data_IF_218326765746
#
_entry.id   IF_218326765746
#
_cell.length_a   1.000
_cell.length_b   1.000
_cell.length_c   1.000
_cell.angle_alpha   90.00
_cell.angle_beta   90.00
_cell.angle_gamma   90.00
#
_symmetry.space_group_name_H-M   'P 1'
#
loop_
_entity.id
_entity.type
_entity.pdbx_description
1 polymer ?
#
# COMPACT_ATOMS: atom_id res chain seq x y z
N UNK A 1 -2.26 14.93 -28.57
CA UNK A 1 -1.52 14.42 -28.30
C UNK A 1 -0.87 14.70 -26.88
N UNK A 2 -1.84 14.65 -25.60
CA UNK A 2 -0.99 14.90 -24.53
C UNK A 2 -2.17 13.59 -23.36
N UNK A 3 -1.75 12.74 -23.06
CA UNK A 3 -2.24 11.76 -22.13
C UNK A 3 -1.95 12.66 -21.08
N UNK A 4 -2.94 13.38 -20.35
CA UNK A 4 -3.26 13.61 -18.91
C UNK A 4 -3.15 12.02 -18.02
N UNK A 5 -1.95 11.41 -18.05
CA UNK A 5 -2.05 10.58 -16.64
C UNK A 5 -1.72 11.49 -15.24
N UNK A 6 -3.30 12.10 -14.64
CA UNK A 6 -3.48 12.09 -13.49
C UNK A 6 -3.08 11.61 -12.53
N UNK A 7 -1.94 11.26 -11.78
CA UNK A 7 -1.23 10.83 -10.53
C UNK A 7 -2.44 11.00 -9.65
N UNK A 8 -3.56 10.15 -8.95
CA UNK A 8 -4.17 9.85 -8.03
C UNK A 8 -3.76 9.75 -6.89
N UNK A 9 -2.98 10.80 -5.99
CA UNK A 9 -2.45 10.70 -4.66
C UNK A 9 -3.95 10.07 -3.60
N UNK A 10 -4.27 8.95 -3.67
CA UNK A 10 -5.56 8.73 -2.84
C UNK A 10 -4.84 8.65 -1.71
N UNK A 11 -4.98 9.17 -0.67
CA UNK A 11 -4.04 9.02 1.24
C UNK A 11 -5.49 8.42 1.84
N UNK A 12 -5.89 7.34 1.77
CA UNK A 12 -6.87 7.36 2.84
C UNK A 12 -6.21 6.54 4.09
N UNK A 13 -5.90 7.39 5.01
CA UNK A 13 -5.20 7.15 6.21
C UNK A 13 -6.04 6.49 6.92
N UNK A 14 -6.26 5.50 7.35
CA UNK A 14 -6.61 4.66 8.83
C UNK A 14 -5.40 4.91 9.54
N UNK A 15 -6.24 4.93 11.02
CA UNK A 15 -4.46 5.59 11.74
C UNK A 15 -3.94 4.18 12.22
N UNK A 16 -2.65 3.93 11.65
CA UNK A 16 -1.68 3.06 11.94
C UNK A 16 -1.60 2.21 10.51
N UNK A 17 -1.92 2.35 9.02
CA UNK A 17 -2.29 2.13 8.08
C UNK A 17 -1.81 3.01 7.33
N UNK A 18 -0.68 3.34 6.16
CA UNK A 18 -0.53 4.42 5.90
C UNK A 18 -0.07 4.35 4.50
N UNK A 19 -0.75 4.28 3.34
CA UNK A 19 -0.51 4.16 1.67
C UNK A 19 0.79 5.22 1.38
N UNK A 20 1.71 4.69 1.08
CA UNK A 20 2.95 5.61 0.54
C UNK A 20 3.12 5.99 -1.02
N UNK A 21 2.29 4.70 -1.53
CA UNK A 21 2.27 4.74 -3.20
C UNK A 21 1.76 4.30 -3.94
N UNK A 22 0.76 4.74 -4.70
CA UNK A 22 -0.18 3.51 -5.21
C UNK A 22 -0.33 4.21 -6.86
N UNK A 23 -0.59 2.98 -7.40
CA UNK A 23 -0.48 2.65 -8.92
C UNK A 23 -1.40 1.77 -9.75
N UNK A 24 -1.67 1.38 -10.81
CA UNK A 24 -2.04 1.04 -11.75
C UNK A 24 -1.67 -0.65 -11.53
N UNK A 25 0.23 -0.74 -11.14
CA UNK A 25 0.12 -1.68 -11.19
C UNK A 25 0.95 -2.15 -9.64
N UNK A 26 1.06 -0.87 -9.01
CA UNK A 26 1.42 -1.17 -7.16
C UNK A 26 0.85 -0.48 -6.79
N UNK A 27 0.98 -0.67 -5.15
CA UNK A 27 0.81 -0.25 -3.93
C UNK A 27 1.79 -0.45 -2.86
N UNK A 28 2.22 0.53 -2.16
CA UNK A 28 3.33 0.94 -1.15
C UNK A 28 2.00 0.80 0.12
N UNK A 29 2.01 0.26 1.09
CA UNK A 29 1.60 0.29 2.43
C UNK A 29 2.34 0.16 3.50
N UNK A 30 2.46 1.64 4.67
CA UNK A 30 3.37 1.69 5.80
C UNK A 30 2.08 0.97 6.92
N UNK A 31 2.18 -0.21 7.24
CA UNK A 31 1.51 0.09 8.79
C UNK A 31 2.15 -0.43 9.68
N UNK A 32 1.30 -0.08 10.77
CA UNK A 32 1.52 -0.86 12.24
C UNK A 32 1.92 -1.96 12.22
N UNK A 33 3.03 -2.95 13.13
CA UNK A 33 3.06 -4.59 12.93
C UNK A 33 1.71 -5.39 13.48
N UNK A 34 1.07 -4.31 14.40
CA UNK A 34 -0.29 -4.77 14.93
C UNK A 34 -1.60 -5.27 13.49
N UNK A 35 -1.29 -4.81 12.36
CA UNK A 35 -2.45 -4.57 11.38
C UNK A 35 -1.87 -4.48 9.95
N UNK A 36 -0.87 -5.93 10.17
CA UNK A 36 -0.87 -6.92 8.69
C UNK A 36 -2.54 -7.23 7.71
N UNK A 37 -2.94 -7.48 8.28
CA UNK A 37 -4.54 -7.68 7.64
C UNK A 37 -4.83 -6.40 7.03
N UNK A 38 -5.05 -5.64 7.27
CA UNK A 38 -5.48 -4.03 7.07
C UNK A 38 -4.28 -3.75 5.76
N UNK A 39 -3.45 -3.67 5.57
CA UNK A 39 -2.42 -3.77 4.30
C UNK A 39 -3.17 -4.10 3.04
N UNK A 40 -2.84 -5.55 3.37
CA UNK A 40 -3.33 -6.71 2.35
C UNK A 40 -4.65 -6.24 1.72
N UNK A 41 -5.68 -6.10 2.75
CA UNK A 41 -7.52 -5.65 2.52
C UNK A 41 -7.07 -4.44 1.79
N UNK A 42 -6.19 -3.09 1.88
CA UNK A 42 -6.08 -2.01 1.41
C UNK A 42 -5.16 -2.47 -0.19
N UNK A 43 -4.36 -3.12 -0.38
CA UNK A 43 -3.71 -3.59 -1.53
C UNK A 43 -5.15 -4.28 -2.59
N UNK A 44 -5.97 -5.15 -2.10
CA UNK A 44 -6.94 -6.18 -3.04
C UNK A 44 -7.98 -4.78 -3.40
N UNK A 45 -8.40 -4.04 -2.03
CA UNK A 45 -9.12 -3.44 -3.18
C UNK A 45 -9.04 -2.03 -3.79
N UNK A 46 -7.53 -1.63 -3.62
CA UNK A 46 -6.70 -0.87 -4.89
C UNK A 46 -6.59 -1.46 -6.13
N UNK A 47 -5.94 -2.84 -5.91
CA UNK A 47 -6.04 -3.47 -7.42
C UNK A 47 -7.65 -3.80 -7.97
N UNK A 48 -8.32 -4.05 -7.33
CA UNK A 48 -9.52 -4.53 -7.34
C UNK A 48 -10.21 -3.02 -8.41
N UNK A 49 -10.25 -2.06 -8.19
CA UNK A 49 -10.66 -0.85 -8.48
C UNK A 49 -9.81 -0.96 -10.47
N UNK A 50 -9.05 -2.08 -10.43
CA UNK A 50 -8.47 -1.91 -11.96
C UNK A 50 -8.49 -3.11 -12.72
N UNK A 51 -9.33 -4.33 -12.21
CA UNK A 51 -9.80 -5.80 -12.50
C UNK A 51 -8.63 -6.12 -11.82
N UNK A 52 -7.79 -5.99 -10.89
CA UNK A 52 -6.72 -6.63 -10.56
C UNK A 52 -6.40 -7.58 -9.75
N UNK A 53 -5.39 -8.08 -9.05
CA UNK A 53 -5.73 -9.26 -7.99
C UNK A 53 -4.56 -8.09 -7.31
N UNK A 54 -4.03 -8.08 -5.98
CA UNK A 54 -2.94 -7.79 -5.13
C UNK A 54 -1.70 -9.13 -4.56
N UNK A 55 -0.45 -9.23 -5.12
CA UNK A 55 0.39 -10.33 -4.94
C UNK A 55 1.28 -9.31 -4.01
N UNK A 56 1.52 -10.13 -2.51
CA UNK A 56 3.09 -9.81 -2.07
C UNK A 56 3.96 -9.57 -2.67
N UNK A 57 4.72 -8.43 -3.22
CA UNK A 57 6.02 -8.69 -3.52
C UNK A 57 7.29 -8.78 -2.04
N UNK A 58 7.16 -7.84 -1.42
CA UNK A 58 8.33 -7.00 -0.65
C UNK A 58 7.68 -6.61 0.58
N UNK A 59 8.01 -7.53 2.14
CA UNK A 59 8.68 -6.51 3.34
C UNK A 59 9.66 -6.32 3.29
N UNK A 60 9.57 -4.81 3.34
CA UNK A 60 10.79 -3.49 3.86
C UNK A 60 10.99 -4.25 5.26
N UNK A 61 12.22 -3.78 6.01
CA UNK A 61 12.48 -3.70 7.64
C UNK A 61 11.16 -3.02 8.39
N UNK A 62 11.16 -3.62 9.76
CA UNK A 62 10.52 -2.93 10.64
C UNK A 62 11.27 -2.08 11.13
N UNK A 63 10.75 -0.60 10.48
CA UNK A 63 11.61 0.65 11.25
C UNK A 63 11.30 0.63 12.87
N UNK A 64 12.21 0.72 13.64
CA UNK A 64 11.30 0.85 14.48
C UNK A 64 12.81 2.10 15.47
N UNK A 65 11.75 3.17 15.45
CA UNK A 65 12.73 4.05 16.15
C UNK A 65 12.15 4.35 17.51
N UNK A 66 12.44 4.02 18.42
CA UNK A 66 11.36 3.74 20.27
C UNK A 66 10.55 4.81 20.93
N UNK A 67 10.21 5.63 20.09
CA UNK A 67 9.38 6.97 20.50
C UNK A 67 8.01 6.21 19.51
N UNK A 68 8.04 5.49 18.42
CA UNK A 68 6.69 5.65 17.68
C UNK A 68 6.63 3.96 17.41
N UNK A 69 5.20 3.43 17.36
CA UNK A 69 4.80 2.26 17.04
C UNK A 69 5.65 1.52 16.12
N UNK A 70 6.32 0.21 16.07
CA UNK A 70 6.78 -0.47 14.64
C UNK A 70 6.03 -0.54 13.83
N UNK A 71 6.66 -0.05 12.77
CA UNK A 71 6.15 0.10 11.25
C UNK A 71 6.56 -1.29 10.39
N UNK A 72 6.26 -1.18 9.62
CA UNK A 72 6.42 -2.10 8.76
C UNK A 72 6.09 -1.83 7.33
N UNK A 73 6.72 -2.15 6.29
CA UNK A 73 6.47 -1.39 4.99
C UNK A 73 5.93 -2.53 4.08
N UNK A 74 4.75 -2.83 3.67
CA UNK A 74 4.55 -3.93 2.68
C UNK A 74 4.30 -3.42 1.26
N UNK A 75 4.84 -4.61 0.16
CA UNK A 75 4.86 -3.80 -1.22
C UNK A 75 3.87 -4.72 -1.86
N UNK A 76 2.95 -4.49 -2.49
CA UNK A 76 1.90 -5.79 -4.00
C UNK A 76 1.94 -4.57 -4.85
N UNK A 77 1.78 -5.95 -5.23
CA UNK A 77 1.89 -5.96 -7.34
C UNK A 77 0.24 -6.65 -7.76
N UNK A 78 -0.30 -5.44 -8.51
CA UNK A 78 -1.26 -5.58 -8.70
C UNK A 78 -0.92 -6.45 -10.04
N UNK A 79 -1.49 -8.04 -10.45
CA UNK A 79 -1.65 -8.50 -11.31
C UNK A 79 -2.70 -8.90 -11.73
N UNK A 80 -3.03 -9.43 -13.03
CA UNK A 80 -4.20 -10.29 -13.42
C UNK A 80 -4.53 -11.83 -12.97
#
# INVERSE_FOLDING_TARGET
MLRWFTIAMVAIGVAGCAVQSADEDSIVIKHTSAQPGLAKWTAEDHCAQYGKRAVFVVKAPRESSGLVPDTNVSVYDCVK
#
